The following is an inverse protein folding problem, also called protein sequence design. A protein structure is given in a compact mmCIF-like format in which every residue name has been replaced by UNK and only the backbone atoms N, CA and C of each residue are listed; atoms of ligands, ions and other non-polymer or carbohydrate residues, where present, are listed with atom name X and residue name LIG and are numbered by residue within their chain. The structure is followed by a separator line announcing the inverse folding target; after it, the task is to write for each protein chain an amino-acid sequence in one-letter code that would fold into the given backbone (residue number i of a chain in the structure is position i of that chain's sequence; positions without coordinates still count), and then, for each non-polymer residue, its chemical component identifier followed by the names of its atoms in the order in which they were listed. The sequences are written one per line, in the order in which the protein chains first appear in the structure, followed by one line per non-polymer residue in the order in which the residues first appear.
data_IF_930614757672
#
_entry.id   IF_930614757672
#
_cell.length_a   1.000
_cell.length_b   1.000
_cell.length_c   1.000
_cell.angle_alpha   90.00
_cell.angle_beta   90.00
_cell.angle_gamma   90.00
#
_symmetry.space_group_name_H-M   'P 1'
#
loop_
_entity.id
_entity.type
_entity.pdbx_description
1 polymer ?
#
# COMPACT_ATOMS: atom_id res chain seq x y z
N UNK A 1 -10.36 17.48 81.84
CA UNK A 1 -11.17 18.90 82.47
C UNK A 1 -10.57 19.68 81.70
N UNK A 2 -11.44 20.22 80.70
CA UNK A 2 -12.58 20.28 80.23
C UNK A 2 -12.24 20.59 78.95
N UNK A 3 -13.17 19.66 78.02
CA UNK A 3 -13.74 20.32 76.31
C UNK A 3 -14.78 20.95 76.42
N UNK A 4 -14.46 22.68 75.41
CA UNK A 4 -15.19 23.39 74.69
C UNK A 4 -14.75 24.65 74.38
N UNK A 5 -13.95 24.76 73.18
CA UNK A 5 -13.89 26.55 72.77
C UNK A 5 -12.78 25.99 71.79
N UNK A 6 -12.78 25.42 70.89
CA UNK A 6 -11.62 26.28 69.84
C UNK A 6 -12.01 25.69 68.42
N UNK A 7 -13.26 25.59 67.86
CA UNK A 7 -14.32 25.42 66.84
C UNK A 7 -14.10 26.71 66.20
N UNK A 8 -13.53 27.70 66.66
CA UNK A 8 -13.56 28.33 65.45
C UNK A 8 -12.54 29.62 64.53
N UNK A 9 -11.31 28.18 64.64
CA UNK A 9 -10.48 28.93 63.83
C UNK A 9 -9.95 28.10 62.44
N UNK A 10 -11.29 27.42 62.33
CA UNK A 10 -11.00 27.01 60.81
C UNK A 10 -11.60 26.82 59.85
N UNK A 11 -12.52 27.80 59.80
CA UNK A 11 -13.62 28.31 58.84
C UNK A 11 -13.42 29.52 57.74
N UNK A 12 -12.27 30.50 58.27
CA UNK A 12 -12.45 31.68 57.00
C UNK A 12 -11.10 31.61 56.29
N UNK A 13 -10.80 30.28 55.10
CA UNK A 13 -9.70 30.13 54.12
C UNK A 13 -10.13 29.42 53.51
N UNK A 14 -11.36 29.11 53.27
CA UNK A 14 -11.89 28.33 52.13
C UNK A 14 -12.71 28.79 50.96
N UNK A 15 -12.59 30.22 50.94
CA UNK A 15 -12.94 31.09 49.92
C UNK A 15 -11.93 32.12 49.35
N UNK A 16 -11.75 31.29 48.02
CA UNK A 16 -11.20 31.83 46.89
C UNK A 16 -10.13 30.86 45.91
N UNK A 17 -10.85 29.70 45.26
CA UNK A 17 -10.61 29.34 44.09
C UNK A 17 -11.63 28.37 43.29
N UNK A 18 -12.88 28.40 43.14
CA UNK A 18 -13.88 27.72 42.47
C UNK A 18 -13.34 27.82 40.67
N UNK A 19 -12.16 27.43 40.46
CA UNK A 19 -11.98 27.24 39.11
C UNK A 19 -13.32 26.49 38.55
N UNK A 20 -13.90 27.47 37.59
CA UNK A 20 -15.04 26.90 36.76
C UNK A 20 -14.51 25.62 36.17
N UNK A 21 -15.22 24.88 36.64
CA UNK A 21 -14.78 23.81 35.72
C UNK A 21 -15.66 23.93 34.05
N UNK A 22 -14.58 24.69 33.40
CA UNK A 22 -14.84 24.75 31.80
C UNK A 22 -14.90 23.27 31.39
N UNK A 23 -15.90 22.94 31.20
CA UNK A 23 -16.45 21.68 30.37
C UNK A 23 -15.52 21.57 29.02
N UNK A 24 -14.38 20.64 29.44
CA UNK A 24 -13.70 19.53 29.23
C UNK A 24 -14.81 18.75 28.46
N UNK A 25 -15.30 18.83 27.70
CA UNK A 25 -16.52 17.97 27.30
C UNK A 25 -15.16 16.56 26.93
N UNK A 26 -16.27 15.48 27.19
CA UNK A 26 -15.01 14.24 26.80
C UNK A 26 -14.58 14.62 25.16
N UNK A 27 -13.52 14.79 25.11
CA UNK A 27 -12.35 15.27 24.20
C UNK A 27 -13.11 13.73 22.83
N UNK A 28 -13.48 13.88 21.81
CA UNK A 28 -13.65 13.07 20.94
C UNK A 28 -12.91 11.99 21.08
N UNK A 29 -12.65 10.53 21.63
CA UNK A 29 -12.11 9.53 21.09
C UNK A 29 -10.90 9.90 19.92
N UNK A 30 -11.07 10.14 18.60
CA UNK A 30 -10.90 10.30 17.63
C UNK A 30 -9.40 11.62 18.36
N UNK A 31 -9.32 12.78 19.14
CA UNK A 31 -8.64 13.14 19.15
C UNK A 31 -7.61 13.38 20.13
N UNK A 32 -7.22 11.99 20.90
CA UNK A 32 -6.98 11.52 21.29
C UNK A 32 -4.99 10.71 20.83
N UNK A 33 -5.12 11.16 19.48
CA UNK A 33 -4.08 10.28 18.85
C UNK A 33 -3.27 11.72 18.61
N UNK A 34 -2.11 11.73 19.91
CA UNK A 34 -1.13 13.15 19.11
C UNK A 34 -0.92 13.04 17.47
N UNK A 35 -0.56 13.73 16.98
CA UNK A 35 0.34 13.87 15.96
C UNK A 35 -0.80 13.72 14.72
N UNK A 36 -1.83 13.32 14.85
CA UNK A 36 -2.73 12.94 13.70
C UNK A 36 -3.62 13.88 13.19
N UNK A 37 -3.67 15.16 13.79
CA UNK A 37 -4.47 16.24 13.09
C UNK A 37 -3.51 17.31 11.83
N UNK A 38 -2.25 16.78 11.91
CA UNK A 38 -1.23 16.71 11.29
C UNK A 38 -0.81 18.70 11.55
N UNK A 39 -1.21 18.68 12.84
CA UNK A 39 -0.86 19.98 14.04
C UNK A 39 0.72 19.79 14.21
N UNK A 40 1.30 20.39 13.60
CA UNK A 40 2.50 21.05 13.74
C UNK A 40 4.03 19.77 12.55
N UNK A 41 3.54 19.47 11.76
CA UNK A 41 5.02 18.79 10.86
C UNK A 41 5.97 19.74 10.17
N UNK A 42 6.65 20.37 11.15
CA UNK A 42 7.59 21.09 10.88
C UNK A 42 8.67 20.85 10.48
N UNK A 43 9.33 20.51 8.83
CA UNK A 43 10.10 19.84 8.47
C UNK A 43 11.63 20.44 8.43
N UNK A 44 11.79 21.53 9.12
CA UNK A 44 13.18 22.39 9.34
C UNK A 44 13.79 22.14 10.59
N UNK A 45 13.23 20.57 11.13
CA UNK A 45 14.17 20.68 12.52
C UNK A 45 14.97 19.43 12.27
N UNK A 46 15.91 18.51 11.62
CA UNK A 46 17.30 18.18 11.74
C UNK A 46 16.63 17.35 10.49
N UNK A 47 17.71 17.10 9.62
CA UNK A 47 17.66 16.15 8.48
C UNK A 47 17.85 14.98 8.63
N UNK A 48 17.00 14.20 8.99
CA UNK A 48 16.61 13.22 8.77
C UNK A 48 17.06 12.52 7.31
N UNK A 49 17.85 11.93 6.84
CA UNK A 49 18.43 11.45 5.33
C UNK A 49 17.68 10.56 4.47
N UNK A 50 16.48 11.07 4.92
CA UNK A 50 15.75 9.34 4.44
C UNK A 50 14.01 10.32 4.34
N UNK A 51 13.73 11.19 4.51
CA UNK A 51 12.24 11.52 4.84
C UNK A 51 11.69 12.06 3.38
N UNK A 52 12.76 12.55 2.91
CA UNK A 52 12.46 13.29 1.06
C UNK A 52 12.34 12.22 -0.35
N UNK A 53 11.29 12.02 -0.62
CA UNK A 53 11.16 12.22 -2.39
C UNK A 53 11.33 13.17 -2.62
N UNK A 54 13.33 13.29 -2.71
CA UNK A 54 13.65 14.40 -3.28
C UNK A 54 13.30 14.62 -5.07
N UNK A 55 11.81 15.03 -5.07
CA UNK A 55 11.36 14.90 -6.96
C UNK A 55 11.68 16.56 -7.40
N UNK A 56 12.51 17.00 -7.81
CA UNK A 56 12.73 18.13 -8.30
C UNK A 56 10.98 18.82 -8.60
N UNK A 57 10.65 17.88 -9.63
CA UNK A 57 9.62 18.39 -10.06
C UNK A 57 8.25 18.31 -9.80
N UNK A 58 7.84 17.90 -8.26
CA UNK A 58 6.91 17.81 -7.47
C UNK A 58 7.04 18.76 -6.60
N UNK A 59 6.06 19.63 -6.06
CA UNK A 59 5.92 20.63 -4.76
C UNK A 59 5.70 19.75 -3.58
N UNK A 60 6.36 20.46 -2.46
CA UNK A 60 6.43 19.68 -1.53
C UNK A 60 5.51 18.96 -0.69
N UNK A 61 5.70 18.14 -0.13
CA UNK A 61 5.00 16.79 0.25
C UNK A 61 3.73 17.72 1.50
N UNK A 62 2.65 17.31 1.26
CA UNK A 62 1.44 17.58 2.14
C UNK A 62 0.39 16.93 2.61
N UNK A 63 -0.79 16.95 3.96
CA UNK A 63 -1.60 16.01 4.05
C UNK A 63 -2.38 16.76 3.68
N UNK A 64 -3.53 15.98 3.43
CA UNK A 64 -5.60 15.96 3.49
C UNK A 64 -6.16 14.77 4.15
N UNK A 65 -6.39 15.77 5.21
CA UNK A 65 -7.40 14.41 5.80
C UNK A 65 -9.18 14.75 5.03
N UNK A 66 -9.64 13.65 4.53
CA UNK A 66 -10.75 13.55 3.60
C UNK A 66 -11.72 12.96 4.59
N UNK A 67 -11.81 12.21 5.26
CA UNK A 67 -12.96 11.97 6.59
C UNK A 67 -12.25 11.13 8.09
N UNK A 68 -13.10 11.41 8.79
CA UNK A 68 -13.20 10.69 10.03
C UNK A 68 -13.83 9.46 10.47
N UNK A 69 -14.52 9.23 9.05
CA UNK A 69 -15.87 8.02 9.34
C UNK A 69 -15.76 7.27 7.95
N UNK A 70 -14.71 6.77 7.73
CA UNK A 70 -13.86 6.33 8.30
C UNK A 70 -12.16 7.17 8.27
N UNK A 71 -11.61 6.99 9.39
CA UNK A 71 -10.37 7.24 9.10
C UNK A 71 -9.48 7.30 8.30
N UNK A 72 -9.54 8.57 7.19
CA UNK A 72 -8.78 8.35 5.99
C UNK A 72 -8.10 10.15 5.43
N UNK A 73 -6.83 9.75 5.30
CA UNK A 73 -5.78 11.05 5.10
C UNK A 73 -5.08 10.49 3.51
N UNK A 74 -5.12 11.67 2.62
CA UNK A 74 -4.27 11.55 1.44
C UNK A 74 -2.62 12.42 1.92
N UNK A 75 -1.79 11.35 1.53
CA UNK A 75 -0.26 11.97 1.93
C UNK A 75 0.09 12.45 0.03
N UNK A 76 -0.16 13.86 -0.33
CA UNK A 76 0.56 14.39 -1.62
C UNK A 76 1.99 14.47 -1.90
N UNK A 77 2.37 14.07 -2.72
CA UNK A 77 3.43 13.97 -2.92
C UNK A 77 4.57 12.44 -2.27
N UNK A 78 3.80 11.80 -1.85
CA UNK A 78 4.51 10.80 -1.01
C UNK A 78 5.76 10.15 -2.02
N UNK A 79 5.40 9.75 -2.88
CA UNK A 79 6.58 9.00 -3.68
C UNK A 79 7.02 9.91 -5.04
N UNK A 80 8.09 10.04 -5.03
CA UNK A 80 9.01 9.91 -6.28
C UNK A 80 8.64 9.64 -7.58
N UNK A 81 8.94 10.28 -8.81
CA UNK A 81 8.30 9.33 -9.96
C UNK A 81 9.44 7.99 -10.23
N UNK A 82 10.98 8.38 -9.46
CA UNK A 82 11.88 7.55 -9.52
C UNK A 82 11.35 6.06 -8.68
N UNK A 83 10.86 6.30 -7.09
CA UNK A 83 10.08 5.36 -6.80
C UNK A 83 8.84 4.51 -7.41
N UNK A 84 8.01 5.61 -8.21
CA UNK A 84 6.81 4.48 -8.46
C UNK A 84 7.89 3.81 -9.45
N UNK A 85 8.44 4.00 -10.74
CA UNK A 85 9.08 3.69 -11.49
C UNK A 85 9.89 2.26 -10.79
N UNK A 86 10.56 2.24 -9.92
CA UNK A 86 11.38 1.16 -9.21
C UNK A 86 10.18 0.63 -8.70
N UNK A 87 9.36 0.43 -7.45
CA UNK A 87 8.43 -0.65 -7.55
C UNK A 87 7.88 -1.28 -8.83
N UNK A 88 7.23 -0.37 -9.80
CA UNK A 88 7.12 -0.85 -10.88
C UNK A 88 8.13 -1.94 -11.89
N UNK A 89 8.95 -1.47 -12.15
CA UNK A 89 10.32 -2.84 -12.24
C UNK A 89 10.69 -3.61 -12.15
N UNK A 90 10.27 -3.69 -10.30
CA UNK A 90 10.52 -4.62 -9.61
C UNK A 90 9.30 -5.83 -9.67
N UNK A 91 8.08 -5.02 -9.99
CA UNK A 91 7.22 -5.86 -10.09
C UNK A 91 7.03 -6.20 -11.08
N UNK A 92 6.84 -5.80 -12.64
CA UNK A 92 6.48 -6.00 -14.02
C UNK A 92 6.71 -7.68 -14.69
N UNK A 93 7.58 -8.47 -14.14
CA UNK A 93 8.22 -9.02 -14.79
C UNK A 93 7.49 -10.42 -13.84
N UNK A 94 6.94 -10.00 -12.81
CA UNK A 94 6.51 -11.15 -11.85
C UNK A 94 4.87 -10.76 -11.83
N UNK A 95 4.07 -10.04 -12.70
CA UNK A 95 2.76 -10.03 -12.70
C UNK A 95 1.62 -11.37 -13.45
N UNK A 96 0.68 -11.52 -12.20
CA UNK A 96 -0.19 -12.79 -12.66
C UNK A 96 -1.60 -12.50 -12.70
N UNK A 97 -2.68 -13.13 -12.58
CA UNK A 97 -3.75 -12.49 -12.25
C UNK A 97 -4.37 -12.83 -10.73
N UNK A 98 -4.32 -11.88 -10.38
CA UNK A 98 -4.89 -11.55 -9.04
C UNK A 98 -6.23 -13.10 -8.59
N UNK A 99 -5.39 -13.58 -6.77
CA UNK A 99 -6.69 -14.24 -6.54
C UNK A 99 -7.11 -13.14 -5.08
N UNK A 100 -8.63 -14.36 -4.89
CA UNK A 100 -9.01 -14.15 -3.83
C UNK A 100 -9.24 -15.14 -2.92
N UNK A 101 -8.66 -14.73 -1.32
CA UNK A 101 -8.77 -15.82 -0.33
C UNK A 101 -8.05 -16.44 0.27
N UNK A 102 -6.69 -15.77 0.31
CA UNK A 102 -5.99 -16.15 1.25
C UNK A 102 -4.83 -17.56 1.33
N UNK A 103 -4.87 -18.69 2.32
CA UNK A 103 -5.11 -19.90 2.06
C UNK A 103 -5.82 -20.77 1.13
N UNK A 104 -7.05 -20.24 0.37
CA UNK A 104 -7.87 -20.75 -0.35
C UNK A 104 -7.94 -20.09 -1.79
N UNK A 105 -6.72 -19.40 -2.37
CA UNK A 105 -6.56 -18.12 -3.34
C UNK A 105 -7.38 -19.02 -4.63
N UNK A 106 -8.39 -18.22 -5.58
CA UNK A 106 -9.18 -18.85 -6.22
C UNK A 106 -9.42 -17.08 -7.13
N UNK A 107 -9.31 -17.21 -8.41
CA UNK A 107 -9.17 -16.29 -9.76
C UNK A 107 -11.00 -15.90 -9.42
N UNK A 108 -11.49 -14.46 -9.32
CA UNK A 108 -12.75 -14.07 -8.87
C UNK A 108 -12.71 -12.85 -9.77
N UNK A 109 -14.02 -12.86 -10.37
CA UNK A 109 -14.93 -11.44 -10.84
C UNK A 109 -14.77 -10.19 -10.11
N UNK A 110 -14.52 -10.36 -8.37
CA UNK A 110 -14.34 -9.67 -7.74
C UNK A 110 -13.54 -8.96 -7.74
N UNK A 111 -12.29 -9.54 -7.75
CA UNK A 111 -10.93 -8.68 -7.97
C UNK A 111 -10.00 -9.67 -9.39
N UNK A 112 -10.58 -8.31 -10.27
CA UNK A 112 -9.88 -7.89 -11.65
C UNK A 112 -8.47 -7.59 -11.81
N UNK A 113 -7.61 -7.86 -11.42
CA UNK A 113 -6.38 -6.66 -11.24
C UNK A 113 -5.04 -8.00 -11.70
N UNK A 114 -4.74 -7.37 -11.81
CA UNK A 114 -3.21 -8.84 -11.96
C UNK A 114 -1.95 -7.66 -10.76
N UNK A 115 -1.37 -8.78 -9.84
CA UNK A 115 -0.57 -8.44 -9.39
C UNK A 115 0.76 -8.91 -8.55
N UNK A 116 1.21 -8.93 -7.26
CA UNK A 116 2.77 -9.30 -7.25
C UNK A 116 2.75 -8.98 -5.93
N UNK A 117 3.77 -9.71 -5.20
CA UNK A 117 4.28 -9.29 -3.74
C UNK A 117 5.88 -8.63 -3.86
N UNK A 118 5.90 -7.71 -3.23
CA UNK A 118 7.46 -7.62 -2.94
C UNK A 118 7.78 -7.45 -1.52
N UNK A 119 9.02 -8.56 -1.25
CA UNK A 119 9.16 -8.93 0.58
C UNK A 119 9.02 -7.60 1.08
N UNK A 120 9.42 -7.71 2.02
CA UNK A 120 9.85 -6.23 3.12
C UNK A 120 11.36 -6.35 3.31
N UNK A 121 11.84 -5.41 3.48
CA UNK A 121 13.54 -4.51 2.86
C UNK A 121 14.15 -5.47 1.74
N UNK A 122 13.01 -5.48 0.97
CA UNK A 122 13.70 -5.82 -0.53
C UNK A 122 14.97 -5.09 -1.42
N UNK A 123 14.96 -4.14 -1.37
CA UNK A 123 16.38 -3.14 -1.36
C UNK A 123 16.47 -1.87 -0.60
N UNK A 124 17.27 -0.74 -0.73
CA UNK A 124 17.05 0.28 -0.07
C UNK A 124 16.01 0.78 -0.32
N UNK A 125 15.59 1.25 -1.34
CA UNK A 125 14.55 2.38 -1.95
C UNK A 125 13.19 1.32 -1.33
N UNK A 126 12.99 0.14 -1.40
CA UNK A 126 11.90 -0.41 -0.73
C UNK A 126 11.86 0.38 0.77
N UNK A 127 13.33 -0.41 1.76
CA UNK A 127 13.25 0.15 2.90
C UNK A 127 13.05 1.11 3.11
N UNK A 128 13.69 2.34 2.58
CA UNK A 128 13.45 3.60 2.56
C UNK A 128 11.64 4.04 2.79
N UNK A 129 10.72 3.76 1.60
CA UNK A 129 9.19 3.51 1.36
C UNK A 129 8.73 3.19 2.68
N UNK A 130 9.37 1.96 3.21
CA UNK A 130 8.81 1.15 4.15
C UNK A 130 8.86 2.09 5.86
N UNK A 131 10.06 2.59 5.91
CA UNK A 131 10.09 3.63 7.04
C UNK A 131 8.81 4.39 7.03
N UNK A 132 8.96 5.52 5.94
CA UNK A 132 8.32 6.42 5.37
C UNK A 132 6.84 6.23 5.91
N UNK A 133 6.10 4.84 5.49
CA UNK A 133 4.95 4.30 5.55
C UNK A 133 5.21 4.19 7.34
N UNK A 134 5.86 3.85 7.82
CA UNK A 134 6.08 3.56 9.27
C UNK A 134 6.10 4.97 10.02
N UNK A 135 6.22 5.87 9.66
CA UNK A 135 6.30 7.36 10.40
C UNK A 135 5.25 7.89 9.92
N UNK A 136 4.41 7.59 9.16
CA UNK A 136 3.47 8.06 8.49
C UNK A 136 1.89 7.12 9.20
N UNK A 137 2.10 6.05 9.51
CA UNK A 137 1.21 5.41 10.19
C UNK A 137 0.82 5.45 11.64
N UNK A 138 2.60 5.69 12.11
CA UNK A 138 3.05 5.30 13.65
C UNK A 138 3.16 3.92 14.01
N UNK A 139 3.34 2.97 12.90
CA UNK A 139 3.76 1.36 13.10
C UNK A 139 4.84 1.48 12.90
N UNK A 140 5.74 0.51 13.70
CA UNK A 140 7.13 0.26 12.90
C UNK A 140 6.70 -0.81 11.52
N UNK A 141 7.51 -0.64 10.94
CA UNK A 141 8.41 -1.88 9.51
C UNK A 141 7.80 -3.30 10.05
N UNK A 142 8.28 -3.78 10.75
CA UNK A 142 8.20 -4.85 11.12
C UNK A 142 6.59 -5.59 11.78
N UNK A 143 5.50 -4.66 11.55
CA UNK A 143 4.29 -4.64 11.73
C UNK A 143 3.51 -4.57 10.25
N UNK A 144 4.64 -4.07 9.00
CA UNK A 144 3.63 -4.21 7.80
C UNK A 144 4.22 -5.60 7.45
N UNK A 145 2.83 -5.74 6.46
CA UNK A 145 2.87 -7.14 5.30
C UNK A 145 4.07 -6.76 4.41
N UNK A 146 4.28 -7.66 3.54
CA UNK A 146 4.99 -8.09 1.77
C UNK A 146 4.08 -6.37 1.47
N UNK A 147 4.82 -5.97 0.40
CA UNK A 147 4.02 -4.40 -0.53
C UNK A 147 3.53 -5.25 -1.42
N UNK A 148 2.54 -5.24 -1.70
CA UNK A 148 1.48 -5.58 -3.12
C UNK A 148 1.42 -4.80 -3.52
N UNK A 149 1.72 -4.65 -5.23
CA UNK A 149 2.12 -4.36 -6.11
C UNK A 149 0.37 -5.25 -7.12
N UNK A 150 -0.13 -4.13 -7.54
CA UNK A 150 -1.91 -4.44 -8.44
C UNK A 150 -1.32 -3.46 -9.86
N UNK A 151 -1.86 -3.91 -10.86
CA UNK A 151 -2.65 -3.04 -12.49
C UNK A 151 -3.46 -3.64 -12.59
N UNK A 152 -4.34 -2.79 -12.84
CA UNK A 152 -6.04 -2.59 -13.10
C UNK A 152 -5.85 -1.81 -14.87
N UNK A 153 -6.26 -2.68 -15.30
CA UNK A 153 -6.69 -2.35 -16.88
C UNK A 153 -7.87 -2.03 -17.60
N UNK A 154 -8.58 -1.32 -18.09
CA UNK A 154 -9.93 -0.94 -18.40
C UNK A 154 -10.59 -2.17 -18.08
N UNK A 155 -11.45 -1.53 -17.47
CA UNK A 155 -12.87 -2.45 -16.58
C UNK A 155 -12.57 -3.09 -15.71
N UNK A 156 -11.12 -3.57 -14.89
CA UNK A 156 -10.64 -3.83 -14.11
C UNK A 156 -10.85 -3.36 -12.84
N UNK A 157 -11.60 -4.00 -11.78
CA UNK A 157 -12.30 -3.23 -10.64
C UNK A 157 -11.14 -4.35 -9.53
N UNK A 158 -11.97 -3.76 -7.73
CA UNK A 158 -11.76 -4.49 -6.90
C UNK A 158 -13.12 -3.92 -6.30
N UNK A 159 -14.00 -5.08 -6.00
CA UNK A 159 -15.48 -4.80 -5.54
C UNK A 159 -15.44 -4.46 -4.42
N UNK A 160 -16.36 -3.86 -3.61
CA UNK A 160 -16.44 -3.48 -2.11
C UNK A 160 -15.70 -4.75 -1.13
N UNK A 161 -15.12 -4.42 -0.24
CA UNK A 161 -14.43 -5.18 0.88
C UNK A 161 -14.29 -4.37 1.88
N UNK A 162 -13.84 -4.91 2.73
CA UNK A 162 -13.19 -4.51 4.08
C UNK A 162 -11.57 -5.36 4.11
N UNK A 163 -10.49 -4.26 4.39
CA UNK A 163 -8.89 -5.40 4.54
C UNK A 163 -8.75 -6.19 5.82
N UNK A 164 -9.69 -5.97 7.57
CA UNK A 164 -8.97 -6.31 8.24
C UNK A 164 -9.55 -8.09 8.74
N UNK A 165 -8.84 -9.27 8.75
CA UNK A 165 -9.14 -9.93 9.77
C UNK A 165 -8.03 -9.69 10.99
N UNK A 166 -7.24 -9.13 10.76
CA UNK A 166 -6.50 -8.61 11.79
C UNK A 166 -5.68 -7.26 11.43
N UNK A 167 -5.83 -6.39 10.54
CA UNK A 167 -4.61 -5.45 10.07
C UNK A 167 -5.67 -4.07 10.54
N UNK A 168 -4.83 -2.75 10.93
CA UNK A 168 -5.42 -2.07 11.93
C UNK A 168 -4.75 -0.96 11.05
N UNK A 169 -4.40 -0.80 9.36
CA UNK A 169 -4.30 0.23 8.57
C UNK A 169 -3.93 -0.30 7.13
N UNK A 170 -4.16 0.71 6.81
CA UNK A 170 -3.41 0.17 4.82
C UNK A 170 -3.50 1.27 4.19
N UNK A 171 -2.37 1.27 3.84
CA UNK A 171 -1.23 2.38 2.97
C UNK A 171 -1.61 2.14 1.39
N UNK A 172 -2.38 2.91 0.50
CA UNK A 172 -2.39 2.63 -1.01
C UNK A 172 -1.30 3.52 -1.57
N UNK A 173 -0.84 3.25 -2.27
CA UNK A 173 0.54 4.35 -3.00
C UNK A 173 -0.07 4.35 -4.26
N UNK A 174 -0.46 5.16 -4.90
CA UNK A 174 -0.78 5.26 -6.16
C UNK A 174 0.52 5.53 -7.30
N UNK A 175 1.17 4.86 -8.34
CA UNK A 175 2.23 4.74 -9.00
C UNK A 175 1.97 4.99 -10.80
N UNK A 176 0.35 4.62 -11.02
CA UNK A 176 0.47 5.41 -12.64
C UNK A 176 -1.02 5.80 -12.10
N UNK A 177 -1.21 7.08 -12.42
CA UNK A 177 -3.02 7.53 -12.79
C UNK A 177 -3.20 6.68 -13.74
N UNK A 178 -4.64 6.23 -14.00
CA UNK A 178 -5.44 6.40 -14.39
C UNK A 178 -5.78 7.44 -15.47
N UNK A 179 -6.18 7.61 -16.49
CA UNK A 179 -7.31 8.83 -17.22
C UNK A 179 -8.72 9.19 -16.64
N UNK A 180 -9.31 7.90 -16.67
CA UNK A 180 -10.79 8.35 -16.28
C UNK A 180 -11.22 6.93 -15.44
N UNK A 181 -11.79 7.13 -14.09
CA UNK A 181 -12.22 5.78 -13.19
C UNK A 181 -11.43 5.33 -12.18
N UNK A 182 -11.21 4.63 -11.53
CA UNK A 182 -10.07 3.41 -11.32
C UNK A 182 -10.38 4.34 -9.28
N UNK A 183 -10.91 5.07 -8.85
CA UNK A 183 -11.07 5.27 -7.77
C UNK A 183 -11.25 4.65 -6.74
N UNK A 184 -10.52 4.93 -5.61
CA UNK A 184 -10.40 4.25 -4.48
C UNK A 184 -11.91 4.89 -3.59
N UNK A 185 -12.85 4.59 -3.47
CA UNK A 185 -14.18 5.30 -2.55
C UNK A 185 -14.44 4.41 -1.24
N UNK A 186 -14.97 4.81 -0.39
CA UNK A 186 -15.49 4.34 0.70
C UNK A 186 -17.26 4.36 1.24
N UNK A 187 -17.82 3.11 1.10
CA UNK A 187 -19.15 3.06 0.71
C UNK A 187 -20.46 3.91 1.25
N UNK A 188 -19.58 3.62 3.02
CA UNK A 188 -20.07 4.05 4.33
C UNK A 188 -19.64 5.49 5.01
N UNK A 189 -19.46 6.38 4.18
CA UNK A 189 -18.28 7.27 4.81
C UNK A 189 -18.92 8.61 4.78
N UNK A 190 -18.30 9.58 5.27
CA UNK A 190 -18.72 11.01 5.66
C UNK A 190 -17.34 11.58 5.30
N UNK A 191 -17.70 12.76 4.33
CA UNK A 191 -16.81 14.03 3.91
C UNK A 191 -16.25 14.40 4.85
N UNK A 192 -15.21 14.65 5.64
CA UNK A 192 -14.42 15.85 6.88
C UNK A 192 -15.19 17.51 6.37
N UNK A 193 -14.96 17.75 4.91
CA UNK A 193 -15.70 18.99 4.56
C UNK A 193 -17.00 19.01 3.43
N UNK A 194 -18.06 18.55 3.53
CA UNK A 194 -18.79 17.69 2.61
C UNK A 194 -19.12 19.30 1.52
N UNK A 195 -18.47 20.87 1.41
CA UNK A 195 -18.81 21.32 0.36
C UNK A 195 -17.06 20.93 -0.34
N UNK A 196 -16.16 20.56 0.42
CA UNK A 196 -15.52 19.64 -0.85
C UNK A 196 -15.95 18.47 -1.26
N UNK A 197 -16.40 17.43 -0.62
CA UNK A 197 -17.02 16.53 -1.51
C UNK A 197 -17.71 16.79 -2.37
N UNK A 198 -18.67 17.60 -2.18
CA UNK A 198 -19.59 17.95 -3.20
C UNK A 198 -18.89 18.88 -4.46
N UNK A 199 -18.14 19.49 -4.39
CA UNK A 199 -17.13 19.99 -5.05
C UNK A 199 -16.95 19.32 -6.19
N UNK A 200 -16.04 18.31 -5.38
CA UNK A 200 -15.60 17.46 -5.86
C UNK A 200 -16.14 15.88 -6.75
N UNK A 201 -17.22 15.74 -6.17
CA UNK A 201 -17.81 14.87 -6.77
C UNK A 201 -18.28 14.53 -8.75
N UNK A 202 -18.45 16.14 -8.81
CA UNK A 202 -18.69 15.57 -10.46
C UNK A 202 -17.96 15.35 -11.41
N UNK A 203 -16.54 15.22 -11.10
CA UNK A 203 -15.06 14.45 -11.26
C UNK A 203 -15.00 13.37 -10.77
N UNK A 204 -16.17 12.79 -10.00
CA UNK A 204 -16.11 11.13 -10.19
C UNK A 204 -16.62 10.25 -11.19
N UNK A 205 -15.96 9.01 -11.31
CA UNK A 205 -17.19 7.95 -11.92
C UNK A 205 -18.24 7.72 -11.17
N UNK A 206 -19.07 6.97 -11.74
CA UNK A 206 -20.65 6.77 -10.92
C UNK A 206 -20.19 6.06 -10.19
N UNK A 207 -19.11 5.05 -10.07
CA UNK A 207 -18.90 4.45 -8.71
C UNK A 207 -18.02 4.77 -7.50
N UNK A 208 -17.94 6.26 -7.88
CA UNK A 208 -17.39 6.68 -6.35
C UNK A 208 -18.25 8.41 -6.14
N UNK A 209 -18.95 8.43 -6.98
CA UNK A 209 -19.89 9.59 -6.56
C UNK A 209 -21.09 9.69 -5.53
N UNK A 210 -21.16 10.27 -4.11
CA UNK A 210 -21.88 10.40 -3.04
C UNK A 210 -21.43 9.82 -2.07
N UNK A 211 -19.92 9.83 -2.09
CA UNK A 211 -19.05 8.79 -1.07
C UNK A 211 -17.74 9.71 -1.03
N UNK A 212 -17.27 9.10 0.09
CA UNK A 212 -15.37 9.42 0.26
C UNK A 212 -14.79 9.08 -0.33
N UNK A 213 -13.92 9.76 -1.42
CA UNK A 213 -13.00 9.31 -2.88
C UNK A 213 -11.80 9.82 -3.10
N UNK A 214 -10.86 8.92 -3.73
CA UNK A 214 -9.79 10.01 -3.84
C UNK A 214 -9.62 8.80 -5.53
N UNK A 215 -9.07 10.73 -6.13
CA UNK A 215 -8.85 9.92 -7.66
C UNK A 215 -7.43 9.36 -8.05
N UNK A 216 -7.11 8.60 -8.02
CA UNK A 216 -5.61 8.10 -8.27
C UNK A 216 -4.68 9.06 -8.51
N UNK A 217 -3.88 9.48 -8.36
CA UNK A 217 -2.36 10.28 -9.16
C UNK A 217 -1.03 10.36 -8.58
N UNK A 218 -0.23 9.84 -9.44
CA UNK A 218 0.79 9.22 -9.31
C UNK A 218 1.79 10.21 -8.59
N UNK A 219 2.40 8.98 -7.43
CA UNK A 219 3.07 9.29 -6.25
C UNK A 219 2.40 9.48 -4.91
N UNK A 220 0.96 10.31 -4.93
CA UNK A 220 0.35 10.39 -3.85
C UNK A 220 0.31 9.11 -3.07
N UNK A 221 -0.35 8.78 -1.49
CA UNK A 221 -0.39 7.62 -0.94
C UNK A 221 -2.21 8.05 -0.38
N UNK A 222 -2.56 7.14 -0.03
CA UNK A 222 -3.71 7.08 1.10
C UNK A 222 -3.19 5.97 1.74
N UNK A 223 -3.73 6.80 3.30
CA UNK A 223 -4.26 5.88 4.79
C UNK A 223 -5.35 5.92 5.27
N UNK A 224 -5.91 5.02 5.44
CA UNK A 224 -7.29 4.30 5.89
C UNK A 224 -6.92 3.55 7.58
N UNK A 225 -7.84 3.51 8.88
CA UNK A 225 -7.81 2.89 9.53
C UNK A 225 -9.02 1.54 9.53
N UNK A 226 -8.52 0.66 9.34
CA UNK A 226 -9.49 -0.60 9.62
C UNK A 226 -10.37 -0.95 11.02
N UNK A 227 -9.65 -0.28 12.05
CA UNK A 227 -10.32 -0.35 13.37
C UNK A 227 -10.02 1.28 13.86
N UNK A 228 -10.77 1.04 15.26
CA UNK A 228 -11.17 2.22 15.69
C UNK A 228 -9.86 2.80 16.65
N UNK A 229 -9.70 3.80 16.96
CA UNK A 229 -8.82 4.39 17.79
C UNK A 229 -8.36 3.27 19.13
N UNK A 230 -9.32 2.36 19.67
CA UNK A 230 -8.96 1.29 20.27
C UNK A 230 -8.04 0.06 19.48
N UNK A 231 -7.59 -0.08 18.81
CA UNK A 231 -7.08 -1.27 18.00
C UNK A 231 -7.54 -2.00 18.14
N UNK A 232 -8.84 -1.80 18.47
CA UNK A 232 -10.08 -3.26 18.69
C UNK A 232 -11.27 -3.63 18.04
N UNK A 233 -11.44 -2.60 18.02
CA UNK A 233 -13.05 -2.58 17.60
C UNK A 233 -12.69 -2.28 15.67
N UNK A 234 -13.05 -3.49 14.59
CA UNK A 234 -13.22 -2.38 13.51
C UNK A 234 -14.46 -1.71 13.05
N UNK A 235 -13.95 -0.67 12.38
CA UNK A 235 -14.84 0.58 11.62
C UNK A 235 -15.31 0.03 10.45
N UNK A 236 -16.82 -0.44 10.67
CA UNK A 236 -17.79 -1.14 9.27
C UNK A 236 -17.73 0.24 8.12
N UNK A 237 -16.99 1.25 8.39
CA UNK A 237 -17.42 2.78 7.78
C UNK A 237 -15.83 2.38 6.35
N UNK A 238 -14.81 1.41 6.66
CA UNK A 238 -13.87 1.19 5.84
C UNK A 238 -14.05 0.36 4.68
N UNK A 239 -15.43 -0.02 4.62
CA UNK A 239 -15.42 -0.85 3.54
C UNK A 239 -15.50 0.02 1.81
N UNK A 240 -14.79 -0.71 1.43
CA UNK A 240 -14.11 -0.04 0.13
C UNK A 240 -13.80 -0.38 -0.68
N UNK A 241 -13.96 -0.09 -2.07
CA UNK A 241 -13.83 -0.42 -3.40
C UNK A 241 -12.82 0.20 -4.22
N UNK A 242 -11.88 -0.46 -5.46
CA UNK A 242 -11.53 -0.02 -6.20
C UNK A 242 -12.30 -0.09 -7.36
N UNK A 243 -12.70 1.36 -7.79
CA UNK A 243 -13.46 1.51 -9.04
C UNK A 243 -13.14 1.15 -10.48
N UNK A 244 -13.87 0.54 -11.52
CA UNK A 244 -13.45 0.15 -12.24
C UNK A 244 -12.58 1.40 -12.95
N UNK A 245 -11.49 1.05 -14.04
CA UNK A 245 -10.90 1.68 -14.53
C UNK A 245 -11.82 2.03 -15.77
N UNK A 246 -11.81 3.40 -16.42
CA UNK A 246 -12.93 3.48 -17.73
C UNK A 246 -11.65 3.75 -19.00
N UNK A 247 -10.64 4.49 -18.64
CA UNK A 247 -9.87 4.77 -19.42
C UNK A 247 -8.31 4.57 -18.78
N UNK A 248 -7.48 4.25 -20.03
CA UNK A 248 -5.74 4.59 -19.30
C UNK A 248 -5.57 2.95 -18.03
N UNK A 249 -4.76 2.76 -17.39
CA UNK A 249 -4.18 2.10 -16.82
C UNK A 249 -4.05 2.47 -15.37
N UNK A 250 -4.40 1.92 -14.41
CA UNK A 250 -4.02 2.62 -12.54
C UNK A 250 -2.47 0.93 -11.98
N UNK A 251 -1.89 1.68 -11.63
CA UNK A 251 -0.90 0.73 -10.76
C UNK A 251 -0.79 1.74 -9.34
N UNK A 252 -0.93 0.30 -8.29
CA UNK A 252 -1.25 0.96 -6.65
C UNK A 252 -0.12 -0.14 -6.32
N UNK A 253 0.40 0.26 -5.35
CA UNK A 253 1.38 -0.42 -4.01
C UNK A 253 0.21 -0.33 -2.58
N UNK A 254 0.14 -1.53 -2.08
CA UNK A 254 -0.57 -1.39 -1.23
C UNK A 254 0.51 -2.04 0.03
N UNK A 255 0.36 -1.27 1.30
CA UNK A 255 0.46 -1.98 2.51
C UNK A 255 -0.25 -2.02 3.78
N UNK A 256 -0.63 -3.21 3.53
CA UNK A 256 -0.88 -4.04 5.21
C UNK A 256 -0.59 -3.34 6.33
N UNK A 257 -1.07 -3.17 7.64
CA UNK A 257 -0.28 -2.57 8.65
C UNK A 257 -0.68 -3.50 9.92
N UNK A 258 -0.65 -4.49 10.68
CA UNK A 258 -0.87 -5.28 11.67
C UNK A 258 -0.67 -4.55 13.14
N UNK A 259 -1.48 -4.57 14.19
CA UNK A 259 -1.00 -3.78 15.48
C UNK A 259 -0.21 -4.75 15.65
N UNK A 260 -0.21 -5.91 15.82
CA UNK A 260 1.33 -6.59 16.46
C UNK A 260 2.43 -6.70 14.78
N UNK A 261 3.74 -7.77 15.90
CA UNK A 261 4.29 -7.85 14.71
C UNK A 261 3.91 -8.61 13.38
N UNK A 262 3.80 -8.64 12.34
CA UNK A 262 3.89 -9.45 11.29
C UNK A 262 4.85 -10.27 11.07
N UNK A 263 4.71 -11.63 11.06
CA UNK A 263 5.77 -12.74 10.55
C UNK A 263 7.36 -12.46 11.28
N UNK A 264 7.37 -12.27 12.28
CA UNK A 264 8.54 -12.34 13.34
C UNK A 264 9.94 -13.19 12.42
N UNK A 265 9.54 -14.01 11.87
CA UNK A 265 10.76 -15.50 11.73
C UNK A 265 11.03 -14.34 10.19
N UNK A 266 10.12 -14.49 9.25
CA UNK A 266 10.15 -13.69 8.23
C UNK A 266 10.70 -12.44 7.99
N UNK A 267 10.46 -11.27 9.05
CA UNK A 267 10.94 -10.57 9.26
C UNK A 267 12.26 -10.42 9.56
N UNK A 268 12.81 -11.17 10.85
CA UNK A 268 14.07 -11.54 10.69
C UNK A 268 15.19 -11.73 9.79
N UNK A 269 14.37 -12.61 8.58
CA UNK A 269 15.29 -13.16 7.85
C UNK A 269 15.59 -12.01 6.72
N UNK A 270 14.15 -11.09 6.44
CA UNK A 270 14.48 -10.42 5.73
C UNK A 270 15.45 -9.01 5.88
N UNK A 271 16.03 -8.74 6.90
CA UNK A 271 17.10 -8.19 7.35
C UNK A 271 18.38 -7.99 7.39
N UNK A 272 18.71 -9.62 7.39
CA UNK A 272 20.12 -10.17 7.10
C UNK A 272 20.44 -9.52 5.66
N UNK A 273 19.79 -9.83 4.35
CA UNK A 273 20.22 -9.50 3.21
C UNK A 273 18.82 -9.06 2.01
N UNK A 274 19.21 -8.24 1.47
CA UNK A 274 18.25 -7.92 0.25
C UNK A 274 18.31 -8.70 -0.46
N UNK A 275 16.69 -8.96 -1.12
CA UNK A 275 16.39 -9.63 -2.43
C UNK A 275 17.38 -9.83 -3.22
N UNK A 276 17.23 -11.24 -3.59
CA UNK A 276 17.87 -11.29 -5.04
C UNK A 276 16.43 -11.01 -5.70
N UNK A 277 16.85 -10.56 -7.15
CA UNK A 277 15.76 -10.48 -7.91
C UNK A 277 15.07 -11.58 -8.57
N UNK A 278 14.08 -12.00 -8.90
CA UNK A 278 13.34 -13.37 -9.07
C UNK A 278 13.51 -12.95 -10.79
N UNK A 279 13.52 -14.20 -10.96
CA UNK A 279 13.83 -14.46 -12.92
C UNK A 279 12.45 -13.84 -13.22
N UNK A 280 12.87 -13.05 -14.22
CA UNK A 280 11.49 -12.44 -15.50
C UNK A 280 11.11 -13.74 -16.24
N UNK A 281 9.65 -13.49 -16.21
CA UNK A 281 9.18 -14.72 -16.82
C UNK A 281 9.04 -14.54 -18.37
N UNK A 282 9.91 -13.35 -19.07
CA UNK A 282 9.84 -13.21 -20.35
C UNK A 282 11.67 -13.15 -21.03
N UNK A 283 12.55 -13.54 -19.79
CA UNK A 283 13.72 -13.80 -20.57
C UNK A 283 13.97 -15.33 -19.94
N UNK A 284 14.13 -15.85 -21.12
CA UNK A 284 14.60 -17.52 -20.94
C UNK A 284 16.08 -17.60 -21.19
N UNK A 285 16.51 -17.79 -20.00
CA UNK A 285 17.43 -17.96 -19.64
C UNK A 285 17.61 -19.47 -18.20
N UNK A 286 19.16 -19.80 -18.35
CA UNK A 286 19.40 -20.29 -16.58
C UNK A 286 20.12 -19.87 -15.94
N UNK A 287 19.56 -19.93 -14.28
CA UNK A 287 20.14 -18.86 -13.55
C UNK A 287 21.14 -19.81 -12.40
N UNK A 288 21.10 -21.25 -12.61
CA UNK A 288 21.63 -22.14 -12.07
C UNK A 288 22.61 -23.08 -13.38
N UNK A 289 24.18 -22.89 -13.12
CA UNK A 289 24.83 -24.12 -13.62
C UNK A 289 24.36 -25.23 -14.04
N UNK A 290 23.90 -26.17 -13.03
CA UNK A 290 23.35 -27.06 -13.00
C UNK A 290 21.81 -27.17 -13.74
N UNK A 291 20.98 -26.74 -14.29
CA UNK A 291 20.09 -26.57 -15.02
C UNK A 291 20.44 -27.84 -15.61
N UNK A 292 21.28 -27.62 -16.73
CA UNK A 292 21.20 -28.92 -17.73
C UNK A 292 21.28 -30.36 -17.64
N UNK A 293 21.92 -30.49 -16.74
CA UNK A 293 22.33 -31.60 -16.31
C UNK A 293 20.99 -32.11 -14.92
N UNK A 294 20.21 -31.66 -14.49
CA UNK A 294 18.81 -31.67 -13.77
C UNK A 294 17.70 -31.61 -15.05
N UNK A 295 17.60 -30.88 -16.19
CA UNK A 295 16.86 -30.90 -17.06
C UNK A 295 17.20 -32.93 -17.46
N UNK A 296 17.99 -33.05 -18.29
CA UNK A 296 18.75 -34.11 -18.75
C UNK A 296 18.42 -35.39 -18.02
N UNK A 297 17.87 -35.07 -16.43
CA UNK A 297 17.69 -36.03 -15.60
C UNK A 297 16.14 -36.04 -15.24
N UNK A 298 15.33 -35.52 -15.97
CA UNK A 298 14.05 -35.30 -15.58
C UNK A 298 13.73 -34.40 -14.64
N UNK A 299 14.52 -33.62 -14.31
CA UNK A 299 13.58 -32.92 -12.96
C UNK A 299 12.86 -31.53 -13.51
N UNK A 300 12.93 -31.50 -14.90
CA UNK A 300 11.60 -30.63 -15.75
C UNK A 300 10.48 -30.92 -14.98
N UNK A 301 10.05 -32.14 -15.04
CA UNK A 301 8.82 -32.76 -14.56
C UNK A 301 8.70 -32.92 -13.12
N UNK A 302 9.71 -33.20 -12.34
CA UNK A 302 9.57 -33.90 -10.90
C UNK A 302 9.79 -32.25 -10.03
N UNK A 303 10.43 -31.19 -10.82
CA UNK A 303 10.77 -30.32 -9.60
C UNK A 303 10.38 -28.76 -10.44
N UNK A 304 8.78 -28.93 -11.29
CA UNK A 304 8.56 -27.84 -12.00
C UNK A 304 8.80 -26.17 -11.24
N UNK A 305 8.31 -26.26 -10.04
CA UNK A 305 8.44 -24.72 -9.69
C UNK A 305 9.77 -24.33 -9.74
N UNK A 306 11.10 -24.87 -9.08
CA UNK A 306 12.18 -24.70 -9.07
C UNK A 306 12.56 -24.49 -11.04
N UNK A 307 12.57 -25.55 -11.29
CA UNK A 307 12.94 -26.02 -13.28
C UNK A 307 11.69 -24.85 -13.94
N UNK A 308 10.95 -24.48 -14.08
CA UNK A 308 10.19 -24.31 -15.36
C UNK A 308 9.08 -23.04 -14.68
N UNK A 309 9.31 -22.88 -13.00
CA UNK A 309 8.17 -22.19 -12.54
C UNK A 309 6.51 -22.75 -12.77
N UNK A 310 5.86 -22.16 -11.83
CA UNK A 310 4.45 -21.73 -11.42
C UNK A 310 4.06 -20.45 -11.23
N UNK A 311 2.41 -20.46 -11.20
CA UNK A 311 1.94 -19.46 -10.18
C UNK A 311 2.79 -18.91 -9.48
N UNK A 312 3.41 -17.68 -9.14
CA UNK A 312 3.90 -17.11 -8.10
C UNK A 312 5.42 -16.74 -8.43
N UNK A 313 6.34 -17.48 -9.42
CA UNK A 313 7.31 -17.04 -10.02
C UNK A 313 7.56 -18.24 -11.05
N UNK A 314 8.10 -17.46 -12.11
CA UNK A 314 9.21 -17.93 -13.40
C UNK A 314 10.22 -19.33 -12.51
N UNK A 315 10.53 -20.09 -12.89
CA UNK A 315 11.42 -21.43 -12.66
C UNK A 315 12.98 -20.70 -13.16
N UNK A 316 13.88 -21.39 -12.37
CA UNK A 316 15.49 -20.74 -12.80
C UNK A 316 16.12 -21.68 -13.96
N UNK A 317 15.34 -22.66 -14.18
CA UNK A 317 15.80 -23.41 -15.28
C UNK A 317 15.13 -23.61 -16.77
N UNK A 318 14.10 -22.73 -17.34
CA UNK A 318 13.55 -22.62 -17.79
C UNK A 318 13.97 -22.71 -19.35
N UNK A 319 15.27 -22.32 -19.62
CA UNK A 319 16.16 -22.50 -21.05
C UNK A 319 16.78 -24.20 -20.99
N UNK A 320 17.36 -25.15 -20.07
CA UNK A 320 17.38 -26.03 -20.17
C UNK A 320 16.23 -27.00 -20.24
N UNK A 321 15.35 -26.46 -19.69
CA UNK A 321 14.06 -27.54 -19.86
C UNK A 321 12.99 -27.17 -21.11
N UNK A 322 13.76 -26.00 -22.00
CA UNK A 322 12.42 -25.92 -23.36
C UNK A 322 11.63 -25.28 -23.01
N UNK A 323 11.10 -24.97 -21.97
CA UNK A 323 10.05 -24.38 -21.41
C UNK A 323 9.60 -22.92 -21.97
N UNK A 324 10.46 -22.23 -22.63
CA UNK A 324 10.72 -20.33 -23.27
C UNK A 324 11.44 -20.62 -24.74
N UNK A 325 11.28 -19.76 -25.19
CA UNK A 325 12.40 -19.29 -26.28
C UNK A 325 13.43 -18.14 -26.05
N UNK A 326 14.11 -18.46 -26.69
CA UNK A 326 15.63 -17.46 -26.05
C UNK A 326 15.23 -15.83 -27.16
N UNK A 327 15.37 -14.98 -26.89
CA UNK A 327 14.13 -14.10 -27.23
C UNK A 327 16.06 -13.19 -27.63
N UNK A 328 16.19 -12.49 -28.76
CA UNK A 328 16.84 -11.33 -28.97
C UNK A 328 17.13 -10.51 -27.70
N UNK A 329 17.91 -9.51 -27.86
CA UNK A 329 18.34 -8.64 -27.24
C UNK A 329 17.14 -7.42 -27.50
N UNK A 330 16.18 -7.12 -26.95
CA UNK A 330 14.94 -5.83 -27.38
C UNK A 330 14.06 -6.45 -28.40
N UNK A 331 14.08 -7.86 -28.49
CA UNK A 331 12.58 -8.17 -29.01
C UNK A 331 11.55 -8.62 -27.86
N UNK A 332 11.10 -7.02 -28.03
CA UNK A 332 9.92 -6.64 -26.59
C UNK A 332 8.79 -7.89 -26.95
N UNK A 333 8.20 -8.30 -28.49
CA UNK A 333 7.20 -9.11 -28.91
C UNK A 333 7.72 -10.72 -28.61
N UNK A 334 8.86 -11.37 -28.67
CA UNK A 334 9.13 -12.67 -27.91
C UNK A 334 9.14 -12.56 -26.83
N UNK A 335 9.75 -11.64 -25.82
CA UNK A 335 9.53 -11.45 -24.38
C UNK A 335 8.44 -11.03 -23.65
N UNK A 336 7.07 -10.73 -24.59
CA UNK A 336 5.97 -10.89 -24.06
C UNK A 336 4.96 -12.30 -24.11
N UNK A 337 5.48 -12.62 -25.68
CA UNK A 337 4.80 -14.00 -26.14
C UNK A 337 5.64 -15.01 -24.68
N UNK A 338 7.22 -15.03 -24.22
CA UNK A 338 7.42 -15.78 -23.44
C UNK A 338 6.54 -15.41 -21.79
N UNK A 339 6.37 -13.90 -21.33
CA UNK A 339 5.48 -14.11 -19.82
C UNK A 339 4.14 -14.38 -20.57
N UNK A 340 3.19 -14.55 -21.45
CA UNK A 340 2.25 -14.72 -21.41
C UNK A 340 1.66 -16.04 -21.90
N UNK A 341 2.55 -17.08 -22.44
CA UNK A 341 3.01 -18.63 -22.01
C UNK A 341 3.07 -19.38 -20.57
N UNK A 342 3.85 -18.25 -19.95
CA UNK A 342 4.07 -18.50 -18.40
C UNK A 342 2.97 -18.19 -17.79
N UNK A 343 1.67 -17.82 -17.80
CA UNK A 343 0.54 -17.11 -17.53
C UNK A 343 1.20 -15.71 -17.15
N UNK A 344 2.17 -15.24 -17.01
CA UNK A 344 2.23 -13.49 -16.89
C UNK A 344 1.41 -12.74 -17.21
N UNK A 345 1.63 -11.26 -16.99
CA UNK A 345 1.17 -9.61 -17.53
C UNK A 345 2.16 -9.87 -18.75
N UNK A 346 1.20 -9.76 -20.18
CA UNK A 346 2.16 -8.49 -21.01
C UNK A 346 2.38 -7.58 -20.85
N UNK A 347 3.37 -6.74 -20.59
CA UNK A 347 3.66 -5.15 -19.88
C UNK A 347 4.05 -4.32 -21.47
N UNK A 348 3.41 -3.12 -21.16
CA UNK A 348 3.29 -1.89 -22.40
C UNK A 348 4.12 -1.20 -21.42
N UNK A 349 5.01 -0.50 -21.74
CA UNK A 349 5.64 0.52 -21.49
C UNK A 349 5.26 2.01 -21.72
N UNK A 350 4.76 1.97 -22.52
CA UNK A 350 3.94 3.43 -22.88
C UNK A 350 2.65 3.39 -22.12
N UNK A 351 2.06 2.40 -21.08
CA UNK A 351 1.37 2.34 -20.18
C UNK A 351 1.66 3.65 -18.89
N UNK A 352 3.01 3.69 -18.98
CA UNK A 352 3.59 3.73 -17.78
C UNK A 352 3.60 5.73 -17.64
N UNK A 353 3.52 6.18 -19.36
CA UNK A 353 3.47 8.17 -19.05
C UNK A 353 4.58 8.50 -18.16
N UNK A 354 5.55 7.77 -17.81
CA UNK A 354 6.54 8.78 -17.26
C UNK A 354 7.21 9.87 -17.93
N UNK A 355 7.87 10.99 -18.22
CA UNK A 355 8.50 12.08 -18.46
C UNK A 355 9.45 11.23 -19.23
N UNK A 356 10.22 11.87 -20.65
CA UNK A 356 11.01 11.32 -20.99
C UNK A 356 12.68 11.41 -20.60
N UNK A 357 13.50 10.16 -20.40
CA UNK A 357 14.94 10.20 -19.22
C UNK A 357 14.79 9.73 -18.23
N UNK A 358 13.24 9.24 -17.85
CA UNK A 358 13.27 8.42 -16.57
C UNK A 358 13.53 7.17 -16.90
#
# INVERSE_FOLDING_TARGET
MDTTSFLQLCLALLAAAAIPRQCVGELDPEERLIGWRGENYHPEGEAYPTLHSSNETKGRPWIQVISWKPRAAIYHNFLSDRECKHIIDLAKGQMQRSEVGGDNAWVDNVRTSSGTFLRRNYDPIIAAIEERVAIWSHFPVSHQEDMQVLRYGPTHKYGAHMDSEERTATVLMYLVEPEEGGETTFTNSEWLHPEVGRALDPQFSDCAKGHVAMKPKRGDAMIFFDRMPDLRTEDPRTMHTGCPVIRGVKWNAVKWIHGEVMDPAGWAEAKRAWATPRPDAGICADYHPTCQPWADSGECEKNVPYMTGRRGGAGACRKACKACTVCEAWDTACLEANRKAAGFLEFDEAELKFPPGF
#
